data_IF_731662775404
#
_entry.id   IF_731662775404
#
_cell.length_a   1.000
_cell.length_b   1.000
_cell.length_c   1.000
_cell.angle_alpha   90.00
_cell.angle_beta   90.00
_cell.angle_gamma   90.00
#
_symmetry.space_group_name_H-M   'P 1'
#
loop_
_entity.id
_entity.type
_entity.pdbx_description
1 polymer ?
#
# COMPACT_ATOMS: atom_id res chain seq x y z
N UNK A 1 6.67 6.73 2.42
CA UNK A 1 5.40 6.71 2.75
C UNK A 1 4.65 7.41 4.36
N UNK A 2 5.06 6.65 5.46
CA UNK A 2 4.34 7.01 6.32
C UNK A 2 4.16 8.18 6.84
N UNK A 3 5.79 8.91 6.77
CA UNK A 3 5.82 10.08 7.42
C UNK A 3 5.06 11.38 6.34
N UNK A 4 5.06 11.19 5.05
CA UNK A 4 4.41 11.98 4.71
C UNK A 4 2.89 11.97 4.33
N UNK A 5 2.23 10.88 4.86
CA UNK A 5 1.10 10.45 5.73
C UNK A 5 0.69 11.46 6.35
N UNK A 6 1.62 11.29 7.71
CA UNK A 6 1.08 11.30 8.84
C UNK A 6 1.26 13.19 8.49
N UNK A 7 1.95 13.89 7.96
CA UNK A 7 2.03 15.00 7.75
C UNK A 7 0.72 15.68 7.03
N UNK A 8 0.34 15.01 5.57
CA UNK A 8 -0.71 15.46 4.72
C UNK A 8 -2.05 14.90 5.67
N UNK A 9 -2.17 14.17 6.69
CA UNK A 9 -3.19 13.59 7.12
C UNK A 9 -3.74 13.92 8.65
N UNK A 10 -2.66 14.80 9.22
CA UNK A 10 -2.09 15.33 10.47
C UNK A 10 -4.00 16.40 10.78
N UNK A 11 -4.70 16.26 10.28
CA UNK A 11 -5.85 17.46 10.51
C UNK A 11 -7.05 16.07 10.74
N UNK A 12 -7.17 15.31 9.74
CA UNK A 12 -8.46 13.92 9.60
C UNK A 12 -7.76 12.98 10.85
N UNK A 13 -6.53 12.56 10.93
CA UNK A 13 -6.16 11.52 12.00
C UNK A 13 -6.27 12.11 13.63
N UNK A 14 -6.20 13.45 13.61
CA UNK A 14 -7.05 14.34 14.89
C UNK A 14 -7.78 13.77 15.37
N UNK A 15 -9.13 13.67 14.86
CA UNK A 15 -10.51 13.16 14.59
C UNK A 15 -10.91 11.84 14.48
N UNK A 16 -10.13 11.15 14.44
CA UNK A 16 -10.22 9.56 14.09
C UNK A 16 -9.98 8.94 15.55
N UNK A 17 -11.26 8.48 16.24
CA UNK A 17 -11.15 7.81 17.30
C UNK A 17 -10.05 6.55 17.53
N UNK A 18 -9.82 6.10 16.27
CA UNK A 18 -8.86 4.62 15.96
C UNK A 18 -7.34 5.14 16.40
N UNK A 19 -7.01 6.90 15.96
CA UNK A 19 -5.42 7.10 15.93
C UNK A 19 -5.85 7.66 17.47
N UNK A 20 -4.31 7.13 17.73
CA UNK A 20 -3.74 7.40 19.19
C UNK A 20 -3.57 6.33 20.30
N UNK A 21 -3.83 4.94 19.65
CA UNK A 21 -3.47 3.70 20.04
C UNK A 21 -2.75 3.05 19.54
N UNK A 22 -2.66 1.46 20.16
CA UNK A 22 -1.78 0.79 19.42
C UNK A 22 -1.57 0.70 18.16
N UNK A 23 -2.71 1.16 17.73
CA UNK A 23 -3.29 0.97 15.86
C UNK A 23 -2.78 2.15 15.21
N UNK A 24 -2.41 3.29 15.70
CA UNK A 24 -1.74 4.46 14.74
C UNK A 24 -1.73 5.29 15.91
N UNK A 25 -0.64 5.91 15.71
CA UNK A 25 0.00 7.43 16.53
C UNK A 25 -0.90 8.61 15.98
N UNK A 26 -1.36 9.05 17.32
CA UNK A 26 -1.70 10.69 16.62
C UNK A 26 -0.18 11.78 16.82
N UNK A 27 0.00 11.85 15.63
CA UNK A 27 1.44 13.07 15.39
C UNK A 27 1.41 14.05 16.52
N UNK A 28 2.24 14.42 17.60
CA UNK A 28 2.74 15.53 17.72
C UNK A 28 3.20 16.84 17.28
N UNK A 29 2.54 18.01 16.68
CA UNK A 29 2.23 19.38 16.08
C UNK A 29 3.97 19.79 15.82
N UNK A 30 4.82 19.38 17.26
CA UNK A 30 6.17 20.11 17.68
C UNK A 30 7.31 18.75 16.46
N UNK A 31 6.31 17.84 16.25
CA UNK A 31 7.43 16.65 15.90
C UNK A 31 7.27 16.88 14.12
N UNK A 32 6.40 17.28 13.54
CA UNK A 32 6.06 18.05 12.32
C UNK A 32 7.40 18.03 11.37
N UNK A 33 8.14 19.49 11.81
CA UNK A 33 9.16 19.15 11.13
C UNK A 33 9.93 18.75 10.81
N UNK A 34 10.33 17.90 12.12
CA UNK A 34 11.64 16.74 12.45
C UNK A 34 10.86 15.50 11.38
N UNK A 35 9.79 15.09 11.26
CA UNK A 35 9.48 14.08 10.45
C UNK A 35 9.91 14.16 8.98
N UNK A 36 9.21 14.91 8.62
CA UNK A 36 9.32 15.97 7.20
C UNK A 36 10.79 15.90 6.77
N UNK A 37 11.60 16.73 7.55
CA UNK A 37 13.29 16.59 7.52
C UNK A 37 13.25 14.90 7.40
N UNK A 38 13.27 13.88 8.06
CA UNK A 38 13.51 12.82 8.09
C UNK A 38 12.90 11.94 7.08
N UNK A 39 12.10 12.54 6.47
CA UNK A 39 11.26 11.57 5.10
C UNK A 39 10.99 12.17 4.36
N UNK A 40 12.12 13.36 4.29
CA UNK A 40 13.15 13.87 2.99
C UNK A 40 13.97 13.15 2.72
N UNK A 41 15.04 13.15 3.63
CA UNK A 41 16.96 12.60 4.14
C UNK A 41 16.58 11.26 3.36
N UNK A 42 15.48 10.28 4.29
CA UNK A 42 15.67 9.08 3.85
C UNK A 42 14.88 8.79 2.56
N UNK A 43 13.70 9.52 1.96
CA UNK A 43 13.42 9.74 0.28
C UNK A 43 14.69 9.40 -0.29
N UNK A 44 15.65 10.87 -0.07
CA UNK A 44 16.75 10.91 -0.63
C UNK A 44 18.20 9.89 -0.85
N UNK A 45 17.92 9.72 0.09
CA UNK A 45 19.33 8.27 0.32
C UNK A 45 18.67 7.01 -0.05
N UNK A 46 17.77 6.87 0.20
CA UNK A 46 17.15 6.08 -0.99
C UNK A 46 17.06 5.91 -2.60
N UNK A 47 16.79 7.03 -2.80
CA UNK A 47 16.83 7.46 -3.87
C UNK A 47 18.55 7.48 -4.60
N UNK A 48 18.98 7.91 -4.14
CA UNK A 48 20.22 8.00 -4.34
C UNK A 48 21.23 6.59 -4.21
N UNK A 49 20.91 5.70 -3.22
CA UNK A 49 21.35 4.38 -3.11
C UNK A 49 21.11 3.60 -4.36
N UNK A 50 19.60 3.77 -4.64
CA UNK A 50 18.98 3.14 -6.25
C UNK A 50 19.59 3.64 -7.68
N UNK A 51 20.32 5.00 -7.49
CA UNK A 51 21.06 5.59 -8.77
C UNK A 51 22.20 5.20 -8.51
N UNK A 52 22.80 4.98 -7.56
CA UNK A 52 24.11 4.42 -7.24
C UNK A 52 24.53 3.05 -7.88
N UNK A 53 23.67 2.18 -7.93
CA UNK A 53 23.45 0.55 -8.75
C UNK A 53 23.80 1.20 -10.25
N UNK A 54 23.29 1.55 -10.58
CA UNK A 54 23.27 2.09 -12.28
C UNK A 54 22.48 0.97 -13.21
N UNK A 55 21.59 0.49 -12.53
CA UNK A 55 20.70 -0.24 -13.08
C UNK A 55 19.10 0.19 -13.08
N UNK A 56 19.02 -0.24 -14.62
CA UNK A 56 17.58 0.19 -14.99
C UNK A 56 16.56 0.08 -14.31
N UNK A 57 16.48 -1.33 -14.05
CA UNK A 57 15.07 -2.02 -13.27
C UNK A 57 14.53 -1.78 -11.96
N UNK A 58 16.24 -1.24 -10.96
CA UNK A 58 16.11 -0.96 -9.76
C UNK A 58 15.53 0.19 -9.92
N UNK A 59 16.48 1.35 -9.98
CA UNK A 59 15.81 2.49 -10.45
C UNK A 59 14.34 2.82 -10.85
N UNK A 60 14.05 2.12 -11.77
CA UNK A 60 12.22 2.24 -12.35
C UNK A 60 11.81 1.67 -11.03
N UNK A 61 11.74 0.21 -10.33
CA UNK A 61 11.34 -0.09 -9.29
C UNK A 61 11.11 0.84 -8.07
N UNK A 62 12.43 1.93 -7.76
CA UNK A 62 12.48 2.84 -6.83
C UNK A 62 11.52 3.81 -6.90
N UNK A 63 11.70 4.41 -7.79
CA UNK A 63 11.12 5.49 -8.55
C UNK A 63 9.47 5.29 -8.81
N UNK A 64 8.85 4.04 -9.00
CA UNK A 64 7.73 3.12 -8.98
C UNK A 64 6.60 3.58 -7.19
N UNK A 65 7.72 3.32 -6.98
CA UNK A 65 7.69 2.97 -5.32
C UNK A 65 7.56 4.61 -4.53
N UNK A 66 8.66 5.67 -4.59
CA UNK A 66 8.57 6.75 -4.30
C UNK A 66 7.43 7.63 -4.92
N UNK A 67 7.37 7.78 -6.26
CA UNK A 67 6.22 8.24 -6.92
C UNK A 67 4.86 7.99 -6.09
N UNK A 68 4.32 7.11 -5.80
CA UNK A 68 3.17 6.25 -5.45
C UNK A 68 3.20 6.57 -3.56
N UNK A 69 4.35 6.22 -3.19
CA UNK A 69 4.18 6.73 -1.72
C UNK A 69 4.60 8.13 -1.09
N UNK A 70 4.63 8.91 -2.75
CA UNK A 70 4.70 10.11 -2.33
C UNK A 70 3.12 11.27 -2.32
N UNK A 71 2.10 10.81 -3.78
CA UNK A 71 0.66 11.04 -4.09
C UNK A 71 0.11 10.01 -3.91
N UNK A 72 0.21 9.31 -2.75
CA UNK A 72 -0.83 8.67 -2.24
C UNK A 72 -1.36 9.39 -1.30
N UNK A 73 -0.80 10.57 -0.34
CA UNK A 73 -1.43 11.01 0.51
C UNK A 73 -1.24 12.59 -0.21
N UNK A 74 -0.26 12.76 -0.56
CA UNK A 74 0.03 14.33 -1.31
C UNK A 74 -0.54 14.64 -2.18
N UNK A 75 -1.05 16.17 -2.24
CA UNK A 75 -1.63 16.79 -3.45
C UNK A 75 -0.72 16.70 -4.83
N UNK A 76 -1.36 17.34 -6.07
CA UNK A 76 -2.27 17.22 -6.23
C UNK A 76 -3.12 15.85 -6.59
N UNK A 77 -2.72 14.74 -6.50
CA UNK A 77 -3.05 13.44 -6.53
C UNK A 77 -3.67 12.97 -5.41
N UNK A 78 -3.24 12.90 -4.42
CA UNK A 78 -4.08 12.50 -3.38
C UNK A 78 -4.67 11.05 -3.36
N UNK A 79 -3.93 9.73 -3.85
CA UNK A 79 -4.58 8.72 -4.40
C UNK A 79 -5.51 7.72 -3.36
N UNK A 80 -5.16 7.84 -2.01
CA UNK A 80 -5.61 7.55 -0.71
C UNK A 80 -7.09 8.08 -1.19
N UNK A 81 -7.95 8.60 -2.05
CA UNK A 81 -9.45 9.12 -2.05
C UNK A 81 -9.88 8.87 -3.59
N UNK A 82 -8.98 8.18 -3.99
CA UNK A 82 -9.48 7.74 -5.51
C UNK A 82 -9.27 6.44 -6.11
N UNK A 83 -10.50 5.18 -5.53
CA UNK A 83 -10.34 4.14 -6.12
C UNK A 83 -10.89 3.85 -7.12
N UNK A 84 -10.27 2.83 -7.65
CA UNK A 84 -9.64 1.69 -7.24
C UNK A 84 -7.58 2.11 -7.30
N UNK A 85 -7.79 3.44 -7.31
CA UNK A 85 -6.17 3.79 -6.99
C UNK A 85 -5.64 3.60 -6.09
N UNK A 86 -6.05 4.09 -4.88
CA UNK A 86 -6.01 3.86 -3.75
C UNK A 86 -5.36 2.10 -3.69
N UNK A 87 -6.30 1.69 -3.84
CA UNK A 87 -5.58 0.01 -3.25
C UNK A 87 -4.46 -0.36 -4.52
N UNK A 88 -4.44 0.16 -5.79
CA UNK A 88 -3.42 -0.04 -6.89
C UNK A 88 -2.10 0.74 -6.16
N UNK A 89 -2.32 1.72 -5.78
CA UNK A 89 -0.96 2.60 -5.20
C UNK A 89 -0.43 1.60 -4.03
N UNK A 90 -1.28 1.02 -3.15
CA UNK A 90 -0.19 0.14 -2.36
C UNK A 90 0.05 -1.52 -2.85
N UNK A 91 -0.44 -1.85 -3.82
CA UNK A 91 0.06 -3.07 -4.37
C UNK A 91 1.23 -3.05 -5.43
N UNK A 92 1.71 -1.59 -5.56
CA UNK A 92 2.82 -1.04 -6.16
C UNK A 92 4.03 -0.60 -5.51
N UNK A 93 3.51 0.01 -4.42
CA UNK A 93 4.27 0.22 -2.92
C UNK A 93 4.75 -0.65 -2.37
N UNK A 94 4.36 -1.64 -2.09
CA UNK A 94 4.17 -2.67 -1.20
C UNK A 94 4.99 -4.20 -1.75
N UNK A 95 4.49 -3.83 -3.15
CA UNK A 95 5.22 -5.76 -3.61
C UNK A 95 6.04 -5.19 -4.80
N UNK A 96 4.94 -4.11 -5.75
CA UNK A 96 5.40 -4.26 -7.43
C UNK A 96 6.79 -3.71 -7.46
N UNK A 97 6.80 -2.62 -6.52
CA UNK A 97 8.40 -1.54 -6.59
C UNK A 97 9.33 -2.66 -6.16
N UNK A 98 8.98 -3.75 -4.71
CA UNK A 98 10.63 -3.89 -4.04
C UNK A 98 10.42 -5.42 -5.19
N UNK A 99 9.79 -6.10 -5.45
CA UNK A 99 10.16 -6.86 -7.05
C UNK A 99 10.79 -7.00 -8.23
N UNK A 100 10.09 -5.17 -8.57
CA UNK A 100 11.07 -5.14 -9.65
C UNK A 100 12.72 -4.94 -9.14
N UNK A 101 13.11 -3.96 -8.01
CA UNK A 101 14.20 -3.72 -7.30
C UNK A 101 15.20 -5.20 -7.18
N UNK A 102 14.24 -6.20 -6.70
CA UNK A 102 15.02 -7.48 -6.50
C UNK A 102 15.43 -8.32 -7.46
N UNK A 103 14.38 -8.20 -8.81
CA UNK A 103 14.59 -9.21 -9.94
C UNK A 103 15.65 -8.47 -10.81
N UNK A 104 15.78 -6.83 -10.58
CA UNK A 104 16.93 -6.34 -11.34
C UNK A 104 18.50 -6.69 -11.17
N UNK A 105 18.89 -7.20 -9.98
CA UNK A 105 19.98 -7.84 -9.60
C UNK A 105 20.16 -9.41 -10.25
N UNK A 106 19.43 -9.81 -11.26
CA UNK A 106 20.05 -10.92 -11.63
C UNK A 106 19.05 -11.28 -12.73
N UNK A 107 17.76 -10.50 -12.59
CA UNK A 107 17.39 -10.55 -13.52
C UNK A 107 16.25 -9.87 -14.55
N UNK A 108 16.03 -9.82 -15.74
CA UNK A 108 14.91 -8.73 -16.19
C UNK A 108 13.54 -8.41 -15.29
N UNK A 109 13.24 -7.75 -15.54
CA UNK A 109 11.64 -7.13 -15.25
C UNK A 109 10.43 -8.09 -16.35
N UNK A 110 11.00 -8.40 -17.22
CA UNK A 110 10.14 -9.21 -18.05
C UNK A 110 10.18 -10.54 -17.60
N UNK A 111 10.93 -10.91 -16.47
CA UNK A 111 10.93 -12.27 -16.04
C UNK A 111 10.46 -12.20 -14.52
N UNK A 112 9.64 -11.44 -14.97
CA UNK A 112 9.01 -11.74 -13.15
C UNK A 112 7.59 -12.93 -13.45
N UNK A 113 7.58 -13.67 -12.66
CA UNK A 113 6.61 -14.81 -12.98
C UNK A 113 5.46 -14.29 -12.46
N UNK A 114 4.45 -14.90 -13.35
CA UNK A 114 2.94 -14.43 -13.07
C UNK A 114 2.60 -14.46 -11.06
N UNK A 115 3.13 -15.54 -10.98
CA UNK A 115 2.89 -15.10 -9.52
C UNK A 115 3.29 -13.71 -8.62
N UNK A 116 4.12 -13.36 -9.23
CA UNK A 116 4.54 -11.81 -8.52
C UNK A 116 3.45 -10.57 -8.85
N UNK A 117 2.64 -11.24 -10.35
CA UNK A 117 2.18 -9.94 -10.55
C UNK A 117 0.73 -10.76 -9.74
N UNK A 118 0.41 -12.09 -9.18
CA UNK A 118 -1.07 -12.28 -8.88
C UNK A 118 -0.82 -11.75 -7.27
N UNK A 119 0.57 -11.54 -6.54
CA UNK A 119 1.08 -10.91 -5.02
C UNK A 119 -0.11 -9.35 -5.02
N UNK A 120 0.79 -8.66 -6.09
CA UNK A 120 0.25 -7.56 -6.02
C UNK A 120 -1.32 -7.64 -5.89
N UNK A 121 -1.78 -8.30 -7.05
CA UNK A 121 -3.44 -8.34 -6.97
C UNK A 121 -3.77 -8.56 -5.69
N UNK A 122 -3.19 -9.47 -5.12
CA UNK A 122 -3.78 -9.79 -3.39
C UNK A 122 -3.24 -8.20 -3.08
N UNK A 123 -2.34 -8.48 -2.57
CA UNK A 123 -1.93 -6.69 -1.65
C UNK A 123 -3.04 -5.81 -2.16
N UNK A 124 -3.53 -5.75 -3.38
CA UNK A 124 -4.45 -4.34 -3.89
C UNK A 124 -5.80 -4.66 -2.82
N UNK A 125 -6.54 -6.08 -2.67
CA UNK A 125 -6.98 -6.41 -2.70
C UNK A 125 -7.36 -6.50 -0.64
N UNK A 126 -5.97 -6.96 -0.05
CA UNK A 126 -5.79 -6.78 1.58
C UNK A 126 -5.57 -5.31 1.44
N UNK A 127 -5.48 -4.45 0.92
CA UNK A 127 -5.96 -3.23 1.19
C UNK A 127 -7.33 -2.81 0.88
N UNK A 128 -7.56 -2.77 0.28
CA UNK A 128 -9.07 -2.76 -0.47
C UNK A 128 -9.93 -3.02 1.34
N UNK A 129 -9.41 -4.08 1.89
CA UNK A 129 -10.11 -4.67 2.86
C UNK A 129 -9.93 -4.03 4.27
N UNK A 130 -8.68 -3.60 3.85
CA UNK A 130 -8.09 -2.60 5.15
C UNK A 130 -8.69 -1.53 5.60
N UNK A 131 -9.58 -0.70 4.42
CA UNK A 131 -10.35 0.39 4.66
C UNK A 131 -11.78 0.51 4.98
N UNK A 132 -12.09 -0.79 4.90
CA UNK A 132 -13.53 -1.42 5.75
C UNK A 132 -13.07 -0.66 7.60
N UNK A 133 -12.19 -1.15 8.00
CA UNK A 133 -11.98 -0.38 9.44
C UNK A 133 -12.28 0.84 9.27
N UNK A 134 -11.63 1.91 8.77
CA UNK A 134 -11.90 3.16 8.97
C UNK A 134 -13.15 3.93 8.15
N UNK A 135 -14.02 2.87 7.54
CA UNK A 135 -15.38 3.40 7.08
C UNK A 135 -15.72 4.40 7.29
N UNK A 136 -16.31 4.33 8.75
CA UNK A 136 -17.09 5.53 9.24
C UNK A 136 -16.57 6.77 9.62
N UNK A 137 -15.08 6.79 9.83
CA UNK A 137 -14.16 7.89 10.16
C UNK A 137 -14.00 8.37 8.80
N UNK A 138 -13.46 7.35 7.79
CA UNK A 138 -13.19 8.22 6.16
C UNK A 138 -14.78 9.14 5.49
N UNK A 139 -15.63 8.24 6.14
CA UNK A 139 -16.65 8.88 5.41
C UNK A 139 -17.61 10.09 6.24
N UNK A 140 -16.68 10.13 7.64
CA UNK A 140 -17.28 11.87 8.51
C UNK A 140 -16.25 12.43 8.17
N UNK A 141 -15.19 12.15 7.38
CA UNK A 141 -14.25 12.98 6.88
C UNK A 141 -14.55 13.35 5.44
N UNK A 142 -14.89 13.13 4.73
CA UNK A 142 -15.23 13.04 3.55
C UNK A 142 -13.79 12.22 2.40
N UNK A 143 -13.61 11.74 3.08
CA UNK A 143 -12.27 10.74 2.00
C UNK A 143 -13.12 9.84 1.14
N UNK A 144 -13.07 9.58 0.49
CA UNK A 144 -13.30 8.88 -0.72
C UNK A 144 -12.35 7.43 -0.82
N UNK A 145 -12.49 6.75 0.46
CA UNK A 145 -11.70 5.40 0.10
C UNK A 145 -12.46 4.47 -0.62
N UNK A 146 -11.80 3.05 -0.86
CA UNK A 146 -12.42 2.34 -1.46
C UNK A 146 -14.00 1.60 -0.96
N UNK A 147 -13.80 1.35 0.29
CA UNK A 147 -14.89 0.79 1.54
C UNK A 147 -15.66 2.02 1.51
N UNK A 148 -15.37 3.06 1.52
CA UNK A 148 -16.75 4.58 1.44
C UNK A 148 -17.13 4.88 0.39
N UNK A 149 -16.77 4.47 -0.88
CA UNK A 149 -17.05 4.42 -2.44
C UNK A 149 -17.93 3.34 -2.80
N UNK A 150 -16.96 1.94 -2.67
CA UNK A 150 -17.73 1.26 -3.07
C UNK A 150 -18.82 0.48 -1.87
N UNK A 151 -18.56 0.26 -0.76
CA UNK A 151 -19.25 -0.14 0.52
C UNK A 151 -18.52 -1.13 1.17
N UNK A 152 -18.76 -1.52 2.00
CA UNK A 152 -18.08 -2.99 2.50
C UNK A 152 -17.64 -4.07 2.31
N UNK A 153 -19.22 -4.66 1.79
CA UNK A 153 -19.11 -5.93 1.37
C UNK A 153 -18.38 -6.00 -0.06
N UNK A 154 -18.43 -4.34 -0.45
CA UNK A 154 -17.41 -4.99 -1.85
C UNK A 154 -16.25 -4.84 -1.92
N UNK A 155 -15.39 -4.10 -0.76
CA UNK A 155 -14.39 -4.40 -0.64
C UNK A 155 -13.73 -5.65 0.08
N UNK A 156 -14.66 -6.71 0.65
CA UNK A 156 -14.31 -7.73 1.14
C UNK A 156 -14.92 -8.23 0.03
N UNK A 157 -15.47 -8.26 -0.73
CA UNK A 157 -15.65 -9.46 -2.04
C UNK A 157 -14.09 -9.24 -2.98
N UNK A 158 -14.07 -7.94 -3.27
CA UNK A 158 -12.86 -7.95 -3.85
C UNK A 158 -11.55 -8.21 -2.98
N UNK A 159 -11.28 -8.22 -1.66
CA UNK A 159 -10.49 -8.82 -1.69
C UNK A 159 -10.09 -10.45 -1.57
N UNK A 160 -11.18 -11.10 -0.81
CA UNK A 160 -11.45 -12.66 -1.30
C UNK A 160 -11.37 -13.37 -2.57
N UNK A 161 -12.06 -12.28 -3.95
CA UNK A 161 -12.08 -12.57 -5.53
C UNK A 161 -10.54 -12.14 -5.50
N UNK A 162 -9.54 -11.18 -5.07
CA UNK A 162 -7.97 -11.22 -5.44
C UNK A 162 -7.30 -12.17 -4.69
N UNK A 163 -7.27 -12.31 -3.69
CA UNK A 163 -6.64 -13.61 -2.89
C UNK A 163 -7.06 -15.19 -3.25
N UNK A 164 -8.48 -15.12 -4.03
CA UNK A 164 -8.58 -16.69 -4.41
C UNK A 164 -7.75 -16.81 -5.46
N UNK A 165 -8.08 -15.69 -6.48
CA UNK A 165 -7.39 -15.80 -7.78
C UNK A 165 -5.76 -15.86 -7.70
N UNK A 166 -5.30 -15.37 -6.86
CA UNK A 166 -3.88 -15.70 -6.03
C UNK A 166 -3.59 -17.11 -5.60
N UNK A 167 -4.19 -17.49 -4.88
CA UNK A 167 -4.63 -18.80 -4.40
C UNK A 167 -4.16 -19.61 -5.52
N UNK A 168 -5.45 -20.27 -6.79
CA UNK A 168 -5.72 -20.57 -7.47
C UNK A 168 -4.58 -20.77 -8.77
N UNK A 169 -4.25 -19.49 -9.27
CA UNK A 169 -3.49 -19.46 -10.14
C UNK A 169 -2.12 -19.24 -9.94
N UNK A 170 -1.13 -18.45 -8.72
CA UNK A 170 -0.30 -18.03 -7.94
C UNK A 170 0.76 -20.29 -8.34
N UNK A 171 0.08 -20.68 -8.03
CA UNK A 171 0.97 -22.43 -7.75
C UNK A 171 2.03 -21.83 -6.82
N UNK A 172 1.66 -21.26 -5.36
CA UNK A 172 2.73 -21.13 -4.26
C UNK A 172 3.18 -22.25 -3.68
N UNK A 173 4.03 -23.05 -4.13
CA UNK A 173 4.71 -24.11 -2.93
C UNK A 173 4.66 -23.86 -1.39
N UNK A 174 5.35 -22.48 -1.11
CA UNK A 174 5.48 -22.17 0.09
C UNK A 174 4.52 -22.60 1.10
N UNK A 175 4.17 -23.43 2.31
CA UNK A 175 3.42 -23.33 2.95
C UNK A 175 2.91 -22.22 3.95
N UNK A 176 3.65 -21.11 4.21
CA UNK A 176 3.94 -20.08 5.07
C UNK A 176 2.70 -19.17 3.59
N UNK A 177 2.82 -18.99 2.54
CA UNK A 177 2.06 -18.06 1.31
C UNK A 177 0.81 -19.01 1.38
N UNK A 178 0.77 -19.75 1.39
CA UNK A 178 -1.07 -20.21 1.11
C UNK A 178 -1.57 -20.16 2.15
N UNK A 179 -0.39 -20.06 3.46
CA UNK A 179 -1.17 -19.93 4.86
C UNK A 179 -1.91 -18.30 5.34
N UNK A 180 -1.16 -17.61 4.68
CA UNK A 180 -1.29 -16.28 4.71
C UNK A 180 -2.40 -16.13 3.65
N UNK A 181 -2.53 -16.67 2.50
CA UNK A 181 -3.66 -16.29 1.68
C UNK A 181 -4.87 -16.75 2.03
N UNK A 182 -4.99 -17.97 2.28
CA UNK A 182 -6.31 -18.45 2.74
C UNK A 182 -7.27 -17.91 4.24
N UNK A 183 -5.96 -17.68 5.43
CA UNK A 183 -6.33 -17.18 6.25
C UNK A 183 -6.97 -15.68 5.66
N UNK A 184 -6.47 -14.89 4.59
CA UNK A 184 -7.42 -13.81 4.21
C UNK A 184 -8.23 -14.00 3.56
N UNK A 185 -8.37 -14.79 3.11
CA UNK A 185 -9.57 -15.32 2.02
C UNK A 185 -10.90 -15.36 3.30
N UNK A 186 -10.52 -16.23 4.19
CA UNK A 186 -11.17 -16.53 5.12
C UNK A 186 -11.72 -15.42 6.34
N UNK A 187 -10.68 -14.32 6.42
CA UNK A 187 -11.13 -13.03 6.96
C UNK A 187 -12.14 -12.41 6.14
N UNK A 188 -11.90 -12.47 5.24
CA UNK A 188 -12.51 -11.81 3.49
C UNK A 188 -14.10 -12.09 3.73
N UNK A 189 -14.28 -13.20 3.90
CA UNK A 189 -15.66 -14.11 3.85
C UNK A 189 -16.69 -13.80 4.81
N UNK A 190 -15.66 -13.90 6.21
CA UNK A 190 -17.13 -13.70 7.16
C UNK A 190 -17.56 -12.21 7.41
N UNK A 191 -16.83 -11.44 7.01
CA UNK A 191 -16.95 -9.88 7.11
C UNK A 191 -17.85 -8.92 6.03
#
# INVERSE_FOLDING_TARGET
>A
MYGINDFYEFESDKRNPRKGSVEGAKLNPRRHSYIKHAALICASLIILSSLATLNPTNILGMAIMMFFSYFYSAPPLRLKTKPPLDSFSNGFIYVLGPVLMGFGFGKSILDVPLKGYLIVLGAMGVHAFSTIMDYTADKKAGDRTFAVTFGKRAAALFALTTLLVALIFGNFHTPAIRYFIITGCLFSFVS
#
